data_IF_633968663352
#
_entry.id   IF_633968663352
#
_cell.length_a   1.000
_cell.length_b   1.000
_cell.length_c   1.000
_cell.angle_alpha   90.00
_cell.angle_beta   90.00
_cell.angle_gamma   90.00
#
_symmetry.space_group_name_H-M   'P 1'
#
loop_
_entity.id
_entity.type
_entity.pdbx_description
1 polymer ?
#
# COMPACT_ATOMS: atom_id res chain seq x y z
N UNK A 1 -0.17 2.52 10.95
CA UNK A 1 0.37 2.55 9.74
C UNK A 1 0.70 3.77 9.24
N UNK A 2 1.90 3.78 9.00
CA UNK A 2 2.73 4.96 8.17
C UNK A 2 2.46 4.82 6.27
N UNK A 3 1.95 6.43 6.40
CA UNK A 3 1.42 6.82 4.82
C UNK A 3 3.17 6.95 4.14
N UNK A 4 3.27 5.60 3.41
CA UNK A 4 4.33 5.07 2.47
C UNK A 4 4.30 6.01 0.66
N UNK A 5 2.87 5.98 0.59
CA UNK A 5 3.16 6.41 -1.18
C UNK A 5 1.50 6.75 -1.12
N UNK A 6 1.20 7.47 -2.54
CA UNK A 6 0.05 7.17 -3.36
C UNK A 6 0.12 6.17 -4.81
N UNK A 7 -0.80 5.60 -5.02
CA UNK A 7 -1.22 5.28 -6.09
C UNK A 7 -1.66 6.25 -6.81
N UNK A 8 -1.51 6.64 -8.21
CA UNK A 8 -2.83 7.20 -9.19
C UNK A 8 -2.61 7.02 -10.95
N UNK A 9 -4.35 7.07 -10.68
CA UNK A 9 -4.29 6.02 -12.25
C UNK A 9 -5.45 6.63 -12.79
N UNK A 10 -4.97 7.33 -13.66
CA UNK A 10 -5.38 8.55 -14.91
C UNK A 10 -6.04 7.80 -16.44
N UNK A 11 -7.13 7.74 -16.58
CA UNK A 11 -7.21 6.99 -17.79
C UNK A 11 -8.58 7.62 -18.84
N UNK A 12 -8.77 7.80 -19.92
CA UNK A 12 -10.28 8.35 -20.77
C UNK A 12 -11.65 7.75 -19.85
N UNK A 13 -12.52 8.92 -19.56
CA UNK A 13 -13.62 8.52 -18.63
C UNK A 13 -14.74 7.60 -20.06
N UNK A 14 -14.34 7.74 -20.64
CA UNK A 14 -15.37 6.98 -21.73
C UNK A 14 -15.41 5.18 -21.75
N UNK A 15 -14.85 4.81 -20.89
CA UNK A 15 -14.81 3.58 -20.67
C UNK A 15 -15.08 2.93 -19.74
N UNK A 16 -15.68 2.14 -19.21
CA UNK A 16 -16.37 1.95 -17.29
C UNK A 16 -14.98 0.78 -16.76
N UNK A 17 -14.64 1.70 -15.72
CA UNK A 17 -13.65 1.44 -15.21
C UNK A 17 -13.43 0.96 -14.12
N UNK A 18 -14.65 -0.19 -13.97
CA UNK A 18 -15.46 -1.03 -12.78
C UNK A 18 -13.84 -2.10 -12.31
N UNK A 19 -12.63 -2.64 -13.06
CA UNK A 19 -11.77 -3.40 -12.71
C UNK A 19 -10.68 -2.38 -12.49
N UNK A 20 -10.46 -1.29 -12.75
CA UNK A 20 -9.85 -0.70 -12.71
C UNK A 20 -9.47 -0.45 -10.64
N UNK A 21 -10.28 -0.38 -9.86
CA UNK A 21 -10.24 -0.45 -8.42
C UNK A 21 -9.43 -1.91 -8.21
N UNK A 22 -10.02 -2.81 -8.62
CA UNK A 22 -9.45 -4.40 -8.80
C UNK A 22 -8.16 -4.22 -8.78
N UNK A 23 -7.83 -4.10 -10.19
CA UNK A 23 -6.48 -3.61 -10.45
C UNK A 23 -5.31 -2.81 -9.50
N UNK A 24 -5.70 -1.68 -8.91
CA UNK A 24 -5.54 -0.57 -8.18
C UNK A 24 -5.08 -1.68 -6.89
N UNK A 25 -6.07 -2.49 -5.75
CA UNK A 25 -6.16 -2.94 -5.15
C UNK A 25 -5.05 -4.25 -5.10
N UNK A 26 -4.55 -4.76 -6.25
CA UNK A 26 -3.80 -5.73 -6.45
C UNK A 26 -2.28 -5.32 -6.57
N UNK A 27 -2.52 -4.11 -7.43
CA UNK A 27 -1.57 -3.27 -7.20
C UNK A 27 -0.71 -2.84 -5.88
N UNK A 28 -1.58 -2.66 -5.01
CA UNK A 28 -1.23 -2.60 -3.18
C UNK A 28 -1.04 -3.32 -2.74
N UNK A 29 -1.74 -4.51 -2.73
CA UNK A 29 -1.57 -5.81 -1.89
C UNK A 29 -0.43 -6.13 -2.52
N UNK A 30 0.43 -5.97 -4.29
CA UNK A 30 1.82 -6.54 -4.38
C UNK A 30 3.06 -5.45 -4.16
N UNK A 31 2.70 -4.42 -3.92
CA UNK A 31 3.63 -3.30 -3.32
C UNK A 31 3.96 -3.39 -1.95
N UNK A 32 2.48 -4.19 -1.10
CA UNK A 32 2.62 -4.12 0.47
C UNK A 32 3.67 -5.49 0.87
N UNK A 33 3.25 -6.45 0.02
CA UNK A 33 3.84 -7.82 -0.04
C UNK A 33 5.21 -7.64 -0.57
N UNK A 34 5.93 -6.50 -1.33
CA UNK A 34 7.12 -6.62 -1.36
C UNK A 34 8.18 -5.47 -0.32
N UNK A 35 7.13 -4.98 -0.01
CA UNK A 35 7.79 -3.56 1.06
C UNK A 35 8.20 -4.59 2.62
N UNK A 36 7.48 -5.56 2.87
CA UNK A 36 7.35 -6.52 4.01
C UNK A 36 8.79 -7.29 3.89
N UNK A 37 9.33 -7.15 3.25
CA UNK A 37 10.74 -8.29 3.05
C UNK A 37 12.03 -7.20 3.39
N UNK A 38 11.73 -5.79 3.37
CA UNK A 38 13.01 -4.93 3.80
C UNK A 38 13.53 -4.23 4.59
N UNK A 39 12.51 -4.69 6.30
CA UNK A 39 12.59 -4.02 7.22
C UNK A 39 12.68 -4.49 8.42
N UNK A 40 12.49 -6.07 8.54
CA UNK A 40 12.57 -6.70 9.60
C UNK A 40 13.96 -7.91 10.22
N UNK A 41 15.45 -6.86 10.04
CA UNK A 41 16.10 -7.69 10.78
C UNK A 41 15.82 -7.92 11.86
N UNK A 42 16.50 -9.04 12.46
CA UNK A 42 16.09 -10.14 13.76
C UNK A 42 14.90 -10.45 13.82
N UNK A 43 13.92 -10.30 12.81
CA UNK A 43 12.20 -10.54 13.08
C UNK A 43 12.12 -12.24 11.97
N UNK A 44 11.05 -12.98 12.75
CA UNK A 44 10.53 -14.23 12.14
C UNK A 44 9.42 -13.90 11.37
N UNK A 45 9.27 -13.87 10.10
CA UNK A 45 8.24 -13.85 9.36
C UNK A 45 7.60 -15.25 9.13
N UNK A 46 6.23 -14.91 9.37
CA UNK A 46 5.00 -16.29 9.56
C UNK A 46 4.27 -15.81 7.77
N UNK A 47 4.02 -16.31 7.02
CA UNK A 47 3.23 -16.69 6.26
C UNK A 47 2.17 -17.45 5.92
N UNK A 48 0.97 -17.85 5.96
CA UNK A 48 0.20 -18.23 6.37
C UNK A 48 -1.80 -18.10 5.58
N UNK A 49 -2.16 -19.35 5.50
CA UNK A 49 -3.49 -18.99 5.23
C UNK A 49 -4.32 -20.69 5.32
N UNK A 50 -5.71 -19.95 5.15
CA UNK A 50 -6.24 -21.02 5.53
C UNK A 50 -6.76 -22.18 4.20
N UNK A 51 -6.51 -22.04 2.87
CA UNK A 51 -5.92 -22.31 1.76
C UNK A 51 -4.57 -22.64 1.47
N UNK A 52 -3.53 -24.02 1.22
CA UNK A 52 -2.40 -24.04 1.37
C UNK A 52 -1.95 -23.49 -0.58
N UNK A 53 -2.92 -23.31 -1.32
CA UNK A 53 -2.66 -22.78 -2.52
C UNK A 53 -2.50 -21.57 -2.57
N UNK A 54 -2.81 -20.62 -1.45
CA UNK A 54 -2.59 -19.22 -1.65
C UNK A 54 -1.27 -19.16 -1.02
N UNK A 55 -0.67 -19.67 -0.91
CA UNK A 55 0.81 -19.57 0.46
C UNK A 55 1.64 -18.91 -1.17
N UNK A 56 2.52 -18.11 -1.13
CA UNK A 56 3.55 -18.27 -1.80
C UNK A 56 2.86 -16.84 -2.64
N UNK A 57 1.44 -16.65 -2.97
CA UNK A 57 0.53 -15.17 -3.75
C UNK A 57 0.86 -14.01 -2.97
N UNK A 58 0.09 -12.96 -3.81
CA UNK A 58 0.00 -12.05 -3.20
C UNK A 58 -1.57 -11.98 -2.08
N UNK A 59 -2.30 -12.72 -2.03
CA UNK A 59 -3.62 -13.10 -1.47
C UNK A 59 -2.96 -13.81 0.12
N UNK A 60 -1.88 -14.59 0.36
CA UNK A 60 -1.65 -14.84 1.93
C UNK A 60 -1.08 -13.65 2.65
N UNK A 61 -1.87 -14.12 4.14
CA UNK A 61 -1.48 -13.40 5.59
C UNK A 61 0.29 -13.50 5.46
N UNK A 62 0.18 -12.16 6.32
CA UNK A 62 2.13 -12.02 6.37
C UNK A 62 2.03 -11.55 7.58
N UNK A 63 2.76 -12.28 9.02
CA UNK A 63 2.61 -11.32 10.11
C UNK A 63 4.23 -11.59 10.56
N UNK A 64 4.49 -10.78 11.03
CA UNK A 64 5.89 -10.69 11.30
C UNK A 64 6.18 -9.69 13.21
N UNK A 65 7.01 -11.25 13.69
CA UNK A 65 7.50 -11.35 14.85
C UNK A 65 9.03 -10.97 15.57
N UNK A 66 9.08 -9.63 16.33
CA UNK A 66 9.88 -9.86 16.71
C UNK A 66 10.48 -10.54 18.55
N UNK A 67 11.22 -11.76 18.11
CA UNK A 67 10.76 -12.69 19.25
C UNK A 67 9.25 -13.42 19.47
N UNK A 68 8.94 -13.32 20.29
CA UNK A 68 7.22 -13.51 20.85
C UNK A 68 6.39 -12.58 20.17
N UNK A 69 6.72 -11.26 19.71
CA UNK A 69 6.15 -9.69 19.78
C UNK A 69 5.25 -9.39 18.22
N UNK A 70 4.36 -9.16 17.94
CA UNK A 70 3.58 -8.83 16.69
C UNK A 70 4.08 -7.79 16.40
N UNK A 71 5.26 -7.17 15.50
CA UNK A 71 5.82 -6.10 15.00
C UNK A 71 5.07 -5.23 13.58
N UNK A 72 4.78 -6.32 12.89
CA UNK A 72 3.89 -6.15 11.65
C UNK A 72 3.21 -7.13 11.11
N UNK A 73 2.23 -6.53 10.59
CA UNK A 73 1.40 -7.92 9.55
C UNK A 73 0.98 -7.11 8.25
N UNK A 74 0.79 -7.62 7.33
CA UNK A 74 -0.03 -7.18 5.79
C UNK A 74 -1.63 -7.10 6.02
N UNK A 75 -2.41 -6.43 5.68
CA UNK A 75 -3.92 -6.25 6.50
C UNK A 75 -4.53 -7.41 6.12
N UNK A 76 -4.28 -8.50 5.43
CA UNK A 76 -4.98 -10.18 5.23
C UNK A 76 -4.21 -10.58 5.97
N UNK A 77 -3.22 -11.04 7.02
CA UNK A 77 -2.56 -11.41 7.94
C UNK A 77 -2.99 -10.87 9.45
N UNK A 78 -3.38 -9.83 9.55
CA UNK A 78 -3.89 -8.95 10.84
C UNK A 78 -6.09 -9.41 10.53
N UNK A 79 -6.78 -9.16 9.04
CA UNK A 79 -7.65 -10.01 9.17
C UNK A 79 -7.80 -11.38 9.25
N UNK A 80 -6.81 -12.01 8.84
CA UNK A 80 -6.99 -13.64 9.16
C UNK A 80 -7.14 -13.95 10.38
N UNK A 81 -6.14 -13.71 11.13
CA UNK A 81 -5.62 -13.65 12.64
C UNK A 81 -7.04 -12.62 13.40
N UNK A 82 -7.81 -12.17 13.02
CA UNK A 82 -8.61 -11.24 13.78
C UNK A 82 -7.82 -10.27 14.41
N UNK A 83 -7.11 -9.77 13.85
CA UNK A 83 -6.25 -8.48 14.61
C UNK A 83 -6.65 -7.03 13.61
N UNK A 84 -6.61 -5.89 15.38
CA UNK A 84 -6.51 -4.87 14.01
C UNK A 84 -5.12 -4.36 13.88
N UNK A 85 -4.50 -3.25 13.58
CA UNK A 85 -3.34 -2.59 14.02
C UNK A 85 -3.06 -2.08 15.27
N UNK A 86 -3.79 -2.26 15.58
CA UNK A 86 -3.88 -1.25 17.29
C UNK A 86 -2.76 -2.67 18.19
N UNK A 87 -3.20 -4.00 17.40
CA UNK A 87 -2.75 -4.92 18.27
C UNK A 87 -0.88 -5.11 18.14
N UNK A 88 -0.70 -4.21 17.12
CA UNK A 88 0.82 -4.29 16.96
C UNK A 88 1.86 -3.75 18.37
N UNK A 89 3.10 -3.92 18.32
CA UNK A 89 3.34 -4.09 19.44
C UNK A 89 3.25 -4.55 21.09
N UNK A 90 1.44 -4.94 20.69
CA UNK A 90 0.64 -5.31 21.90
C UNK A 90 1.13 -6.46 21.63
N UNK A 91 0.63 -7.73 21.32
CA UNK A 91 -0.02 -8.93 20.75
C UNK A 91 0.73 -9.60 20.69
N UNK A 92 1.02 -10.69 21.43
CA UNK A 92 2.23 -11.96 21.54
C UNK A 92 1.72 -13.16 20.62
N UNK A 93 2.36 -13.51 20.16
CA UNK A 93 2.52 -14.94 19.40
C UNK A 93 1.86 -16.05 19.68
N UNK A 94 1.69 -16.72 21.33
CA UNK A 94 0.94 -17.30 21.76
C UNK A 94 -0.55 -16.93 21.70
N UNK A 95 -0.87 -15.06 22.25
CA UNK A 95 -1.95 -15.33 22.15
C UNK A 95 -2.76 -14.61 20.42
N UNK A 96 -1.87 -15.09 19.60
CA UNK A 96 -2.29 -14.64 18.41
C UNK A 96 -3.03 -15.49 17.86
N UNK A 97 -1.96 -16.91 17.87
CA UNK A 97 -1.76 -18.28 17.38
C UNK A 97 -1.14 -19.53 18.15
N UNK A 98 -1.81 -20.65 17.90
CA UNK A 98 -0.64 -21.56 18.56
C UNK A 98 -0.34 -22.85 17.41
N UNK A 99 0.64 -23.41 17.48
CA UNK A 99 1.25 -24.33 16.37
C UNK A 99 0.28 -25.97 16.85
N UNK A 100 -0.30 -26.55 16.34
CA UNK A 100 -0.66 -27.52 16.83
C UNK A 100 0.06 -28.67 15.97
N UNK A 101 0.38 -29.30 15.00
CA UNK A 101 1.50 -30.14 14.44
C UNK A 101 2.24 -30.10 13.18
N UNK A 102 3.27 -30.30 12.64
CA UNK A 102 3.81 -30.27 11.90
C UNK A 102 2.99 -30.72 10.34
N UNK A 103 3.08 -29.98 9.76
CA UNK A 103 2.05 -30.23 8.30
C UNK A 103 3.53 -31.24 7.20
N UNK A 104 3.25 -32.06 6.61
CA UNK A 104 4.24 -32.23 5.81
C UNK A 104 4.46 -31.09 4.58
N UNK A 105 3.78 -30.21 4.71
CA UNK A 105 4.56 -29.14 3.48
C UNK A 105 4.14 -27.45 4.60
N UNK A 106 4.18 -28.01 5.97
CA UNK A 106 4.66 -26.35 6.45
C UNK A 106 3.84 -27.07 7.65
N UNK A 107 3.50 -25.70 8.52
CA UNK A 107 2.65 -25.70 10.12
C UNK A 107 1.32 -25.62 10.41
N UNK A 108 0.37 -26.42 11.02
CA UNK A 108 -0.49 -26.26 11.33
C UNK A 108 -0.75 -24.96 12.41
N UNK A 109 -1.38 -23.92 12.04
CA UNK A 109 -2.16 -23.00 12.72
C UNK A 109 -3.43 -23.00 13.39
N UNK A 110 -3.72 -22.86 14.84
CA UNK A 110 -5.01 -22.14 15.26
C UNK A 110 -4.65 -21.17 15.99
N UNK A 111 -5.24 -19.81 14.62
CA UNK A 111 -5.71 -18.84 15.52
C UNK A 111 -6.56 -18.32 16.89
N UNK A 112 -6.40 -17.36 17.35
CA UNK A 112 -7.24 -16.59 18.91
C UNK A 112 -8.42 -16.95 18.25
N UNK A 113 -8.83 -17.08 17.20
CA UNK A 113 -10.01 -17.12 16.40
C UNK A 113 -11.12 -18.38 16.30
N UNK A 114 -10.37 -18.97 16.50
CA UNK A 114 -10.43 -20.79 16.29
C UNK A 114 -10.42 -21.25 15.08
N UNK A 115 -10.39 -20.52 14.15
CA UNK A 115 -9.60 -20.91 12.75
C UNK A 115 -8.59 -21.60 12.43
N UNK A 116 -8.28 -22.25 11.35
CA UNK A 116 -7.01 -23.24 11.11
C UNK A 116 -6.70 -22.14 9.47
N UNK A 117 -5.43 -22.47 10.29
CA UNK A 117 -4.56 -22.18 8.88
C UNK A 117 -3.38 -22.85 8.70
N UNK A 118 -2.96 -23.28 7.47
CA UNK A 118 -1.81 -23.71 7.20
C UNK A 118 -0.55 -22.65 6.97
N UNK A 119 0.38 -22.29 7.43
CA UNK A 119 1.59 -21.15 7.74
C UNK A 119 2.81 -22.14 7.46
N UNK A 120 3.88 -21.09 7.23
CA UNK A 120 5.34 -21.62 6.42
C UNK A 120 6.12 -20.69 7.23
N UNK A 121 7.18 -20.75 7.64
CA UNK A 121 7.97 -19.47 8.66
C UNK A 121 9.18 -19.10 7.23
N UNK A 122 9.08 -17.68 7.35
CA UNK A 122 10.14 -17.48 5.67
C UNK A 122 11.77 -17.76 6.43
N UNK A 123 12.34 -18.89 5.81
CA UNK A 123 13.19 -19.09 6.76
C UNK A 123 14.96 -18.37 5.89
N UNK A 124 14.35 -17.61 4.89
CA UNK A 124 15.64 -17.22 3.97
C UNK A 124 15.62 -16.18 3.35
N UNK A 125 15.06 -15.13 4.80
CA UNK A 125 15.03 -13.43 4.95
C UNK A 125 16.65 -13.46 4.50
N UNK A 126 17.64 -13.99 5.29
CA UNK A 126 18.86 -13.40 4.71
C UNK A 126 19.77 -13.60 3.33
N UNK A 127 18.79 -14.65 2.57
CA UNK A 127 19.52 -14.80 1.04
C UNK A 127 18.71 -13.82 -0.15
N UNK A 128 17.61 -13.59 0.00
CA UNK A 128 16.73 -12.46 -0.70
C UNK A 128 17.10 -11.61 -1.26
N UNK A 129 18.67 -11.33 -0.93
CA UNK A 129 18.91 -9.84 -1.14
C UNK A 129 19.65 -9.73 -2.40
N UNK A 130 19.21 -10.26 -3.75
CA UNK A 130 19.71 -10.31 -4.85
C UNK A 130 18.41 -9.74 -6.05
N UNK A 131 17.62 -9.23 -5.89
CA UNK A 131 16.32 -8.92 -7.17
C UNK A 131 15.50 -7.63 -7.16
N UNK A 132 15.66 -7.16 -5.86
CA UNK A 132 14.80 -5.99 -5.67
C UNK A 132 15.33 -4.28 -5.64
N UNK A 133 14.39 -3.82 -6.85
CA UNK A 133 15.05 -2.46 -6.87
C UNK A 133 14.95 -1.78 -5.70
N UNK A 134 16.02 -0.93 -5.66
CA UNK A 134 16.80 -0.54 -4.68
C UNK A 134 15.51 0.95 -3.86
N UNK A 135 14.41 0.51 -3.68
CA UNK A 135 13.30 1.53 -3.42
C UNK A 135 13.29 2.23 -1.91
N UNK A 136 14.77 2.47 -1.51
CA UNK A 136 14.83 3.59 0.07
C UNK A 136 13.23 3.82 0.34
N UNK A 137 12.13 3.59 0.45
CA UNK A 137 11.07 4.63 1.26
C UNK A 137 11.62 5.64 2.02
N UNK A 138 12.21 6.75 1.45
CA UNK A 138 12.19 8.32 2.16
C UNK A 138 10.70 8.44 3.24
N UNK A 139 10.72 8.60 4.19
CA UNK A 139 9.85 9.02 4.77
C UNK A 139 9.11 10.62 3.91
N UNK A 140 8.12 10.60 3.13
CA UNK A 140 7.78 11.82 2.18
C UNK A 140 6.81 12.39 3.10
N UNK A 141 7.65 13.76 3.70
CA UNK A 141 7.22 14.64 4.61
C UNK A 141 5.79 14.93 4.07
N UNK A 142 5.09 15.20 5.13
CA UNK A 142 3.29 15.40 4.96
C UNK A 142 3.16 16.79 4.24
N UNK A 143 3.49 16.72 2.81
CA UNK A 143 3.11 17.72 2.04
C UNK A 143 1.81 18.15 2.18
N UNK A 144 1.72 19.36 2.87
CA UNK A 144 0.29 20.36 3.19
C UNK A 144 -0.66 19.83 2.06
N UNK A 145 -1.60 18.92 2.48
CA UNK A 145 -2.98 18.45 1.45
C UNK A 145 -3.40 19.75 0.89
N UNK A 146 -2.62 19.82 0.00
CA UNK A 146 -3.71 20.83 -0.92
C UNK A 146 -4.94 20.20 -1.60
N UNK A 147 -6.01 20.96 -1.56
CA UNK A 147 -7.15 20.19 -2.23
C UNK A 147 -7.23 20.28 -3.79
N UNK A 148 -7.66 18.94 -4.30
CA UNK A 148 -8.15 19.16 -5.85
C UNK A 148 -7.83 20.34 -6.60
N UNK A 149 -8.96 21.44 -5.70
CA UNK A 149 -8.78 22.81 -6.20
C UNK A 149 -7.81 24.07 -6.38
N UNK A 150 -6.99 23.85 -5.00
CA UNK A 150 -6.32 24.76 -4.74
C UNK A 150 -4.36 24.05 -5.26
N UNK A 151 -4.65 22.87 -6.21
CA UNK A 151 -3.69 21.98 -6.66
C UNK A 151 -3.58 22.94 -8.41
N UNK A 152 -5.17 22.76 -9.02
CA UNK A 152 -5.47 23.70 -10.05
C UNK A 152 -5.42 25.00 -10.57
N UNK A 153 -5.58 25.74 -9.10
CA UNK A 153 -5.33 27.08 -9.06
C UNK A 153 -3.79 27.07 -9.18
N UNK A 154 -3.43 26.26 -8.34
CA UNK A 154 -1.78 26.72 -8.38
C UNK A 154 -1.22 26.29 -9.85
N UNK A 155 -1.84 25.53 -10.70
CA UNK A 155 -1.90 25.14 -12.17
C UNK A 155 -1.69 26.05 -13.17
N UNK A 156 -2.85 26.48 -12.87
CA UNK A 156 -2.99 27.95 -14.14
C UNK A 156 -2.50 28.80 -13.55
N UNK A 157 -2.04 29.62 -12.24
CA UNK A 157 -1.37 30.72 -12.30
C UNK A 157 0.05 30.32 -12.55
N UNK A 158 0.64 29.20 -12.06
CA UNK A 158 2.02 28.83 -12.71
C UNK A 158 2.12 28.99 -14.54
N UNK A 159 1.26 28.02 -15.20
CA UNK A 159 1.04 28.09 -16.73
C UNK A 159 0.46 29.64 -16.91
N UNK A 160 -0.25 30.35 -16.39
CA UNK A 160 0.21 32.35 -16.67
C UNK A 160 1.22 32.79 -16.22
N UNK A 161 1.93 32.74 -15.55
CA UNK A 161 3.07 33.27 -15.02
C UNK A 161 4.04 32.59 -16.20
N UNK A 162 4.30 31.89 -16.19
CA UNK A 162 5.18 31.07 -17.60
C UNK A 162 5.12 32.20 -19.12
N UNK A 163 3.84 31.87 -19.42
CA UNK A 163 3.35 32.62 -20.33
C UNK A 163 3.01 34.21 -20.49
N UNK A 164 3.60 34.83 -19.35
CA UNK A 164 3.39 36.24 -19.55
C UNK A 164 1.74 36.85 -19.49
N UNK A 165 0.72 36.01 -18.93
CA UNK A 165 -0.79 36.16 -18.74
C UNK A 165 -1.26 36.10 -20.19
N UNK A 166 -0.30 34.86 -20.66
CA UNK A 166 -1.04 34.49 -22.18
C UNK A 166 -1.99 33.83 -21.63
N UNK A 167 -3.32 33.51 -21.84
CA UNK A 167 -4.36 32.62 -21.54
C UNK A 167 -4.40 31.13 -22.71
N UNK A 168 -4.24 31.57 -23.78
CA UNK A 168 -4.17 30.77 -25.13
C UNK A 168 -3.03 29.50 -24.70
N UNK A 169 -1.94 30.12 -24.67
CA UNK A 169 -0.92 29.27 -24.40
C UNK A 169 -0.97 28.39 -23.20
N UNK A 170 -1.30 29.20 -22.19
CA UNK A 170 -1.61 28.41 -20.51
C UNK A 170 -2.49 27.12 -20.65
N UNK A 171 -3.60 27.45 -21.54
CA UNK A 171 -4.23 26.87 -21.53
C UNK A 171 -4.16 25.82 -22.56
N UNK A 172 -2.99 25.47 -23.53
CA UNK A 172 -2.88 24.95 -24.27
C UNK A 172 -1.86 23.90 -23.91
N UNK A 173 -0.98 24.34 -22.70
CA UNK A 173 0.05 23.48 -21.75
C UNK A 173 -0.95 22.63 -21.39
N UNK A 174 -1.81 23.06 -20.43
CA UNK A 174 -2.51 22.47 -19.47
C UNK A 174 -3.91 21.23 -19.86
N UNK A 175 -3.93 21.41 -20.79
CA UNK A 175 -4.63 21.00 -22.37
C UNK A 175 -6.08 21.08 -21.36
N UNK A 176 -6.49 22.55 -20.83
CA UNK A 176 -7.65 22.77 -20.57
C UNK A 176 -8.36 23.67 -21.50
N UNK A 177 -9.85 23.80 -21.33
CA UNK A 177 -10.50 24.66 -22.39
C UNK A 177 -9.97 26.07 -21.65
N UNK A 178 -9.87 27.28 -22.93
CA UNK A 178 -9.19 28.71 -22.47
C UNK A 178 -10.56 29.63 -21.63
N UNK A 179 -12.03 29.05 -22.18
CA UNK A 179 -12.89 29.47 -20.69
C UNK A 179 -13.17 28.85 -19.31
N UNK A 180 -12.12 27.71 -19.35
CA UNK A 180 -11.52 27.38 -17.24
C UNK A 180 -10.72 28.48 -17.13
N UNK A 181 -9.73 28.93 -17.85
CA UNK A 181 -9.64 29.43 -17.11
C UNK A 181 -9.81 31.27 -16.98
N UNK A 182 -10.47 31.38 -17.93
CA UNK A 182 -11.76 32.72 -17.73
C UNK A 182 -12.82 32.78 -16.33
N UNK A 183 -13.27 31.37 -16.61
CA UNK A 183 -14.28 31.30 -15.00
C UNK A 183 -13.22 31.41 -14.10
N UNK A 184 -11.84 30.68 -14.03
CA UNK A 184 -11.21 30.93 -12.64
C UNK A 184 -10.56 32.45 -12.28
N UNK A 185 -10.36 33.32 -13.39
CA UNK A 185 -9.78 34.38 -13.53
C UNK A 185 -11.17 35.60 -13.03
N UNK A 186 -12.27 35.12 -13.14
CA UNK A 186 -13.64 35.79 -13.22
C UNK A 186 -14.05 35.99 -11.47
N UNK A 187 -13.63 34.59 -11.33
CA UNK A 187 -13.64 34.06 -9.90
C UNK A 187 -12.64 34.79 -8.69
N UNK A 188 -11.51 35.64 -9.17
CA UNK A 188 -10.53 36.15 -8.14
C UNK A 188 -9.66 35.10 -7.85
N UNK A 189 -10.24 34.03 -8.20
CA UNK A 189 -9.01 32.81 -8.06
C UNK A 189 -7.53 32.83 -8.47
N UNK A 190 -7.47 33.18 -9.72
CA UNK A 190 -5.97 33.51 -10.52
C UNK A 190 -5.69 34.67 -11.34
#
# INVERSE_FOLDING_TARGET
GALIGALDLTGPSTHGHGHALGLIRLAVDQIEHRLFRRHFQDCRLLRFHSDPAMLGTSREGILVFREERLVAGNRRGLSLAGLSWDALDDASFETILSVEEPSRDGLLLRLSSGAYAVGQWDTDHAAARGSDLDLVARPVEPRPAMTREEREVAAIRAALSAHGGNVSKAARQLGLHRSTIHRYRKQGLV
#
